data_IF_005720786057
#
_entry.id   IF_005720786057
#
_cell.length_a   1.000
_cell.length_b   1.000
_cell.length_c   1.000
_cell.angle_alpha   90.00
_cell.angle_beta   90.00
_cell.angle_gamma   90.00
#
_symmetry.space_group_name_H-M   'P 1'
#
loop_
_entity.id
_entity.type
_entity.pdbx_description
1 polymer ?
#
# COMPACT_ATOMS: atom_id res chain seq x y z
N UNK A 1 -5.52 10.05 -3.64
CA UNK A 1 -6.26 9.06 -2.87
C UNK A 1 -7.97 9.28 -2.82
N UNK A 2 -8.44 9.30 -3.69
CA UNK A 2 -9.78 8.84 -3.32
C UNK A 2 -10.75 7.87 -2.27
N UNK A 3 -11.55 8.38 -1.42
CA UNK A 3 -12.22 7.94 -0.48
C UNK A 3 -13.10 6.43 -1.39
N UNK A 4 -13.51 5.48 -0.79
CA UNK A 4 -14.88 4.87 -1.19
C UNK A 4 -15.99 5.07 -1.69
N UNK A 5 -16.78 5.76 -1.03
CA UNK A 5 -17.87 6.71 -1.21
C UNK A 5 -17.74 8.00 -2.00
N UNK A 6 -16.45 7.97 -2.30
CA UNK A 6 -16.16 9.27 -3.67
C UNK A 6 -16.38 10.88 -3.26
N UNK A 7 -16.94 10.83 -1.63
CA UNK A 7 -16.52 12.63 -1.03
C UNK A 7 -15.92 12.86 -0.38
N UNK A 8 -13.91 12.37 -0.43
CA UNK A 8 -12.95 13.00 -0.16
C UNK A 8 -12.03 12.73 -1.07
N UNK A 9 -10.75 13.34 -1.28
CA UNK A 9 -9.68 12.98 -1.67
C UNK A 9 -8.61 13.77 -0.76
N UNK A 10 -7.52 12.60 -0.91
CA UNK A 10 -6.46 12.73 -0.26
C UNK A 10 -5.61 13.09 -0.67
N UNK A 11 -4.33 14.18 -0.58
CA UNK A 11 -3.19 14.14 -1.17
C UNK A 11 -1.60 14.46 -0.30
N UNK A 12 -0.66 14.51 -0.81
CA UNK A 12 0.40 15.14 0.01
C UNK A 12 0.58 16.17 -1.06
N UNK A 13 0.72 17.59 -0.59
CA UNK A 13 1.72 18.81 -1.13
C UNK A 13 3.21 18.59 -1.29
N UNK A 14 3.67 20.03 -1.69
CA UNK A 14 5.31 19.91 -1.97
C UNK A 14 6.25 20.17 -0.90
N UNK A 15 5.28 20.30 0.49
CA UNK A 15 5.40 20.70 1.73
C UNK A 15 5.06 19.46 2.52
N UNK A 16 5.09 17.95 2.10
CA UNK A 16 4.89 16.85 2.82
C UNK A 16 3.51 17.36 3.83
N UNK A 17 2.81 17.89 3.58
CA UNK A 17 1.60 18.34 4.17
C UNK A 17 0.25 17.07 3.20
N UNK A 18 -0.18 16.79 4.60
CA UNK A 18 -1.47 15.81 4.25
C UNK A 18 -2.72 16.78 3.86
N UNK A 19 -3.05 16.64 2.81
CA UNK A 19 -4.47 17.73 2.69
C UNK A 19 -5.79 16.71 2.08
N UNK A 20 -6.48 17.10 2.50
CA UNK A 20 -7.82 16.76 2.02
C UNK A 20 -9.21 17.52 1.55
N UNK A 21 -9.59 17.20 0.30
CA UNK A 21 -10.57 17.97 -0.45
C UNK A 21 -12.14 17.17 -0.46
N UNK A 22 -12.96 18.19 0.05
CA UNK A 22 -14.18 17.53 0.08
C UNK A 22 -14.66 18.08 -1.41
N UNK A 23 -15.13 16.47 -1.79
CA UNK A 23 -15.45 16.63 -3.28
C UNK A 23 -17.05 17.50 -3.67
N UNK A 24 -17.77 17.85 -2.65
CA UNK A 24 -19.15 17.91 -2.24
C UNK A 24 -19.20 19.77 -2.32
N UNK A 25 -17.97 20.15 -1.69
CA UNK A 25 -17.61 21.72 -1.30
C UNK A 25 -16.25 22.07 -1.91
N UNK A 26 -16.05 21.49 -2.10
CA UNK A 26 -14.59 21.55 -2.67
C UNK A 26 -13.69 22.79 -1.61
N UNK A 27 -14.11 22.37 -0.57
CA UNK A 27 -13.05 22.85 0.65
C UNK A 27 -12.02 22.17 0.90
N UNK A 28 -10.58 22.39 1.24
CA UNK A 28 -9.54 21.81 1.16
C UNK A 28 -9.23 22.36 2.81
N UNK A 29 -8.55 21.08 3.57
CA UNK A 29 -7.92 21.32 5.16
C UNK A 29 -6.78 20.47 4.91
N UNK A 30 -5.80 21.01 6.09
CA UNK A 30 -4.47 19.91 6.25
C UNK A 30 -4.71 19.58 7.53
N UNK A 31 -4.66 18.21 7.15
CA UNK A 31 -4.97 17.15 8.31
C UNK A 31 -3.63 16.49 9.24
N UNK A 32 -2.47 16.92 8.64
CA UNK A 32 -1.22 16.22 9.16
C UNK A 32 -0.03 16.40 8.17
N UNK A 33 0.84 16.81 8.43
CA UNK A 33 2.46 16.66 8.05
C UNK A 33 3.39 15.51 7.77
N UNK A 34 4.12 14.76 7.12
CA UNK A 34 4.92 14.02 7.28
C UNK A 34 5.84 14.55 8.07
N UNK A 35 7.04 13.33 8.97
CA UNK A 35 7.94 13.90 9.62
C UNK A 35 8.79 14.60 8.65
N UNK A 36 9.73 15.27 8.96
CA UNK A 36 10.54 16.05 8.41
C UNK A 36 11.53 15.20 7.99
N UNK A 37 11.95 14.79 8.60
CA UNK A 37 12.96 13.10 7.48
C UNK A 37 12.08 12.15 6.62
N UNK A 38 11.39 12.05 6.43
CA UNK A 38 10.28 11.66 5.45
C UNK A 38 11.08 12.04 4.11
N UNK A 39 10.79 10.89 3.25
CA UNK A 39 11.48 11.06 2.27
C UNK A 39 10.08 11.59 0.92
N UNK A 40 10.15 12.04 -0.09
CA UNK A 40 8.79 11.87 -1.06
C UNK A 40 7.59 10.86 -0.53
N UNK A 41 6.61 11.15 -0.63
CA UNK A 41 5.77 9.91 -0.81
C UNK A 41 5.63 9.50 -2.33
N UNK A 42 5.56 8.03 -1.79
CA UNK A 42 5.68 7.33 -3.08
C UNK A 42 4.40 6.64 -3.34
N UNK A 43 4.28 7.09 -4.47
CA UNK A 43 3.07 6.53 -5.36
C UNK A 43 1.77 5.35 -4.88
N UNK A 44 1.86 5.24 -3.67
CA UNK A 44 1.20 3.77 -3.26
C UNK A 44 0.61 4.42 -1.95
N UNK A 45 -0.46 4.89 -2.13
CA UNK A 45 -1.04 5.53 -0.97
C UNK A 45 -2.91 5.25 -1.27
N UNK A 46 -3.16 4.59 -0.13
CA UNK A 46 -4.76 3.93 -0.13
C UNK A 46 -5.15 5.09 1.15
N UNK A 47 -6.59 4.75 1.06
CA UNK A 47 -7.34 5.11 2.16
C UNK A 47 -8.57 4.05 2.63
N UNK A 48 -8.31 3.48 3.81
CA UNK A 48 -9.52 2.49 4.14
C UNK A 48 -10.96 2.74 4.07
N UNK A 49 -12.04 1.64 3.89
CA UNK A 49 -12.94 1.75 3.33
C UNK A 49 -14.07 2.46 4.19
N UNK A 50 -13.80 3.21 5.28
CA UNK A 50 -14.07 3.34 6.24
C UNK A 50 -14.25 4.75 6.10
N UNK A 51 -12.58 5.12 5.85
CA UNK A 51 -12.42 6.74 5.74
C UNK A 51 -11.90 6.68 6.52
N UNK A 52 -11.30 5.63 8.04
CA UNK A 52 -10.82 6.36 8.87
C UNK A 52 -9.26 6.53 8.95
N UNK A 53 -8.38 5.84 8.47
CA UNK A 53 -6.96 5.35 7.91
C UNK A 53 -6.98 5.69 6.40
N UNK A 54 -5.64 6.46 6.65
CA UNK A 54 -4.52 6.36 5.12
C UNK A 54 -3.52 5.71 5.39
N UNK A 55 -3.25 4.73 4.11
CA UNK A 55 -1.66 4.64 4.29
C UNK A 55 -0.76 4.74 3.26
N UNK A 56 0.62 5.17 3.68
CA UNK A 56 1.61 5.28 2.74
C UNK A 56 2.72 4.20 3.00
N UNK A 57 4.07 4.24 2.07
CA UNK A 57 5.39 3.89 2.17
C UNK A 57 5.74 4.87 2.59
N UNK A 58 6.74 4.66 3.27
CA UNK A 58 7.61 5.75 3.63
C UNK A 58 9.21 5.16 3.79
N UNK A 59 10.43 5.71 3.13
CA UNK A 59 11.56 5.14 3.50
C UNK A 59 12.09 5.42 5.39
N UNK A 60 12.99 4.47 5.80
CA UNK A 60 13.11 4.39 7.34
C UNK A 60 14.28 5.04 7.06
N UNK A 61 15.58 5.48 6.32
CA UNK A 61 16.67 5.54 6.39
C UNK A 61 16.89 6.43 4.92
N UNK A 62 17.49 7.83 5.18
CA UNK A 62 17.95 8.61 4.06
C UNK A 62 18.87 7.90 3.33
N UNK A 63 18.16 8.80 1.89
CA UNK A 63 18.66 8.34 0.53
C UNK A 63 20.17 8.15 0.26
N UNK A 64 21.16 7.09 0.64
CA UNK A 64 22.42 7.02 0.46
C UNK A 64 23.00 7.42 -1.21
N UNK A 65 24.05 8.61 -1.08
CA UNK A 65 24.31 9.12 -2.20
C UNK A 65 25.16 8.63 -3.03
N UNK A 66 25.41 7.61 -3.02
CA UNK A 66 25.84 6.48 -4.13
C UNK A 66 25.75 5.30 -4.18
N UNK A 67 24.69 4.88 -4.78
CA UNK A 67 25.03 3.05 -5.51
C UNK A 67 23.89 2.77 -6.28
N UNK A 68 24.16 2.40 -7.45
CA UNK A 68 22.56 2.13 -8.56
C UNK A 68 21.63 1.30 -7.77
N UNK A 69 21.78 0.51 -6.51
CA UNK A 69 20.79 -0.11 -5.80
C UNK A 69 20.32 0.46 -4.30
N UNK A 70 20.91 1.58 -3.84
CA UNK A 70 20.70 2.45 -2.87
C UNK A 70 18.85 2.88 -2.60
N UNK A 71 18.27 3.13 -3.52
CA UNK A 71 17.12 3.20 -3.48
C UNK A 71 15.95 1.81 -3.38
N UNK A 72 17.01 0.55 -3.70
CA UNK A 72 15.91 -0.57 -3.80
C UNK A 72 16.25 -1.28 -2.66
N UNK A 73 17.46 -0.76 -1.97
CA UNK A 73 18.05 -1.43 -0.77
C UNK A 73 17.36 -0.63 0.92
N UNK A 74 16.31 0.43 0.22
CA UNK A 74 16.07 0.98 1.87
C UNK A 74 15.18 0.45 2.56
N UNK A 75 14.76 0.33 3.89
CA UNK A 75 13.80 0.08 4.83
C UNK A 75 12.59 0.59 4.18
N UNK A 76 11.88 0.33 4.02
CA UNK A 76 10.40 0.95 4.58
C UNK A 76 9.49 0.52 5.34
N UNK A 77 8.87 2.04 6.04
CA UNK A 77 7.41 1.32 6.80
C UNK A 77 6.78 1.52 6.18
N UNK A 78 5.35 0.59 6.32
CA UNK A 78 4.17 1.51 6.10
C UNK A 78 3.73 2.07 7.23
N UNK A 79 2.88 3.31 7.09
CA UNK A 79 2.73 4.10 7.73
C UNK A 79 0.98 3.99 7.84
N UNK A 80 0.22 3.82 8.86
CA UNK A 80 -0.86 4.07 8.80
C UNK A 80 -1.17 5.35 9.86
N UNK A 81 -1.73 6.62 9.03
CA UNK A 81 -2.32 7.71 9.38
C UNK A 81 -3.94 7.63 9.54
N UNK A 82 -3.92 8.82 10.95
CA UNK A 82 -5.85 9.04 11.12
C UNK A 82 -5.75 10.25 10.30
N UNK A 83 -7.72 10.26 9.68
CA UNK A 83 -7.54 10.59 8.85
C UNK A 83 -8.15 11.91 9.34
N UNK A 84 -8.77 11.84 10.98
CA UNK A 84 -9.47 13.24 11.68
C UNK A 84 -8.66 13.92 12.43
N UNK A 85 -7.25 13.29 12.76
CA UNK A 85 -6.36 14.05 12.89
C UNK A 85 -4.94 14.06 12.72
N UNK A 86 -4.76 13.26 11.96
CA UNK A 86 -3.09 13.18 11.13
C UNK A 86 -1.91 12.37 11.77
N UNK A 87 -2.77 11.95 13.25
CA UNK A 87 -2.06 10.72 13.98
C UNK A 87 -1.02 9.68 13.40
N UNK A 88 0.14 9.61 13.38
CA UNK A 88 0.90 7.99 12.54
C UNK A 88 1.61 7.54 13.79
N UNK A 89 1.56 5.86 12.83
CA UNK A 89 1.83 4.80 13.83
C UNK A 89 2.50 4.00 12.54
N UNK A 90 3.67 3.71 12.77
CA UNK A 90 3.84 2.34 11.64
C UNK A 90 3.27 1.34 11.35
N UNK A 91 2.62 0.89 10.88
CA UNK A 91 1.89 -0.72 10.95
C UNK A 91 2.38 -1.62 10.09
N UNK A 92 3.93 -1.30 9.44
CA UNK A 92 4.54 -2.58 9.23
C UNK A 92 6.05 -2.15 9.03
N UNK A 93 6.93 -2.81 9.05
CA UNK A 93 8.46 -1.75 9.36
C UNK A 93 9.42 -3.37 8.51
N UNK A 94 9.07 -3.24 6.64
CA UNK A 94 9.48 -4.03 5.95
C UNK A 94 10.84 -3.64 5.70
N UNK A 95 11.65 -5.10 5.50
CA UNK A 95 13.22 -5.36 5.11
C UNK A 95 13.48 -5.15 3.74
N UNK A 96 12.31 -4.50 2.83
CA UNK A 96 12.23 -4.16 1.47
C UNK A 96 11.89 -2.86 1.21
N UNK A 97 12.11 -2.24 -0.06
CA UNK A 97 10.96 -1.26 -0.34
C UNK A 97 9.20 -2.00 -0.59
N UNK A 98 8.27 -1.25 -0.12
CA UNK A 98 7.29 -1.33 -0.04
C UNK A 98 6.44 -0.53 -1.29
N UNK A 99 6.18 -1.50 -2.32
CA UNK A 99 5.90 -0.86 -3.51
C UNK A 99 4.21 -0.16 -4.24
N UNK A 100 3.62 -1.17 -3.88
CA UNK A 100 1.63 -0.72 -4.15
C UNK A 100 1.22 -1.72 -2.81
N UNK A 101 0.53 -0.90 -2.12
CA UNK A 101 -0.42 -1.12 -1.44
C UNK A 101 -2.07 -0.14 -1.47
N UNK A 102 -2.66 -1.38 -1.25
CA UNK A 102 -4.27 -1.19 -1.32
C UNK A 102 -5.28 -1.78 -0.82
N UNK A 103 -6.15 -1.48 0.30
CA UNK A 103 -7.25 -1.76 0.75
C UNK A 103 -8.08 -2.73 -0.05
N UNK A 104 -8.64 -4.02 0.32
CA UNK A 104 -9.10 -4.75 -0.62
C UNK A 104 -11.15 -4.35 -0.70
N UNK A 105 -11.33 -4.09 -1.57
CA UNK A 105 -12.58 -2.97 -1.96
C UNK A 105 -13.77 -3.79 -1.24
N UNK A 106 -14.23 -5.11 -0.88
CA UNK A 106 -14.63 -6.04 -0.66
C UNK A 106 -14.93 -6.28 1.03
N UNK A 107 -13.51 -6.00 1.86
CA UNK A 107 -13.15 -6.14 3.37
C UNK A 107 -11.88 -5.42 3.60
N UNK A 108 -11.60 -5.11 5.18
CA UNK A 108 -10.11 -4.00 5.71
C UNK A 108 -9.41 -5.00 5.21
N UNK A 109 -8.92 -5.93 4.59
CA UNK A 109 -7.64 -6.61 4.07
C UNK A 109 -6.57 -5.69 3.58
N UNK A 110 -5.71 -5.37 3.92
CA UNK A 110 -4.81 -4.79 2.88
C UNK A 110 -4.20 -5.95 2.06
N UNK A 111 -3.69 -5.11 0.55
CA UNK A 111 -3.04 -5.56 -0.35
C UNK A 111 -1.80 -5.06 -0.25
N UNK A 112 -0.50 -5.77 0.07
CA UNK A 112 0.74 -5.22 -0.11
C UNK A 112 1.58 -5.64 -1.16
N UNK A 113 2.44 -4.85 -2.13
CA UNK A 113 2.94 -5.68 -3.07
C UNK A 113 4.39 -4.98 -2.52
N UNK A 114 5.88 -6.23 -2.63
CA UNK A 114 7.10 -5.69 -1.96
C UNK A 114 7.59 -5.39 -3.58
N UNK A 115 8.73 -3.96 -4.01
CA UNK A 115 9.25 -4.23 -5.35
C UNK A 115 10.50 -4.77 -4.54
N UNK A 116 11.52 -5.19 -5.49
CA UNK A 116 12.52 -6.29 -5.74
C UNK A 116 13.14 -5.68 -7.05
N UNK A 117 13.67 -4.49 -7.16
CA UNK A 117 14.40 -3.57 -7.99
C UNK A 117 13.45 -2.87 -8.61
N UNK A 118 13.40 -2.69 -10.25
CA UNK A 118 12.93 -1.75 -11.47
C UNK A 118 11.45 -2.13 -11.25
N UNK A 119 10.56 -1.43 -11.84
CA UNK A 119 9.28 -1.44 -11.83
C UNK A 119 8.71 -3.03 -12.40
N UNK A 120 9.76 -3.74 -13.08
CA UNK A 120 9.38 -5.51 -14.14
C UNK A 120 9.78 -6.67 -12.80
N UNK A 121 10.72 -6.22 -11.92
CA UNK A 121 11.74 -6.99 -11.14
C UNK A 121 10.94 -8.29 -10.79
N UNK A 122 10.57 -7.82 -9.74
CA UNK A 122 9.21 -9.10 -9.00
C UNK A 122 8.44 -8.61 -8.01
N UNK A 123 7.14 -8.64 -7.79
CA UNK A 123 6.17 -7.74 -6.76
C UNK A 123 5.52 -9.28 -6.54
N UNK A 124 5.97 -9.60 -4.99
CA UNK A 124 4.86 -10.71 -4.27
C UNK A 124 3.50 -9.55 -3.35
N UNK A 125 2.72 -9.91 -3.89
CA UNK A 125 1.66 -9.63 -3.11
C UNK A 125 1.20 -10.56 -1.76
N UNK A 126 0.91 -9.62 -0.75
CA UNK A 126 0.89 -9.95 0.65
C UNK A 126 -0.65 -9.22 1.10
N UNK A 127 -1.04 -10.37 1.88
CA UNK A 127 -2.64 -9.75 2.40
C UNK A 127 -2.26 -9.97 3.61
N UNK A 128 -2.51 -8.49 4.22
CA UNK A 128 -2.44 -8.22 5.70
C UNK A 128 -4.09 -7.96 5.88
N UNK A 129 -4.22 -8.71 6.95
CA UNK A 129 -5.78 -8.86 7.91
C UNK A 129 -6.10 -7.90 8.77
N UNK A 130 -6.46 -6.60 9.12
CA UNK A 130 -6.20 -5.49 9.48
C UNK A 130 -6.94 -5.65 10.75
N UNK A 131 -7.88 -6.87 11.73
CA UNK A 131 -8.47 -7.17 12.32
C UNK A 131 -7.28 -7.91 13.28
N UNK A 132 -6.88 -8.84 13.04
CA UNK A 132 -5.82 -10.19 13.77
C UNK A 132 -3.94 -9.65 13.33
N UNK A 133 -4.28 -8.29 12.37
CA UNK A 133 -2.63 -8.51 12.37
C UNK A 133 -2.02 -9.70 11.42
N UNK A 134 -2.45 -10.51 11.23
CA UNK A 134 -1.51 -11.32 10.41
C UNK A 134 -1.54 -11.47 8.91
N UNK A 135 -0.25 -11.54 9.00
CA UNK A 135 0.13 -11.59 6.98
C UNK A 135 0.76 -12.31 6.48
N UNK A 136 0.04 -12.78 5.51
CA UNK A 136 0.27 -13.75 4.76
C UNK A 136 0.60 -13.39 2.66
N UNK A 137 1.27 -14.27 2.69
CA UNK A 137 2.49 -14.10 1.09
C UNK A 137 0.80 -14.52 0.22
N UNK A 138 0.38 -13.90 -0.81
CA UNK A 138 -0.63 -14.08 -1.54
C UNK A 138 0.33 -14.69 -3.31
N UNK A 139 -0.20 -16.44 -3.24
CA UNK A 139 0.84 -16.74 -4.73
C UNK A 139 -0.24 -16.79 -5.55
N UNK A 140 -0.35 -15.52 -6.63
CA UNK A 140 -1.09 -15.68 -7.79
C UNK A 140 -0.43 -17.06 -8.42
N UNK A 141 -1.13 -17.57 -8.75
CA UNK A 141 -1.26 -18.87 -10.33
C UNK A 141 -2.07 -18.45 -10.88
N UNK A 142 -1.69 -18.42 -12.47
CA UNK A 142 -2.32 -18.32 -13.56
C UNK A 142 -3.01 -19.77 -13.86
N UNK A 143 -4.01 -20.25 -13.65
CA UNK A 143 -4.93 -21.20 -14.11
C UNK A 143 -5.25 -21.33 -15.17
N UNK A 144 -4.52 -21.58 -16.66
CA UNK A 144 -5.44 -22.18 -17.89
C UNK A 144 -6.21 -23.05 -17.76
N UNK A 145 -7.10 -22.32 -17.38
CA UNK A 145 -8.55 -23.21 -17.62
C UNK A 145 -8.98 -23.54 -19.31
N UNK A 146 -8.71 -24.16 -19.85
CA UNK A 146 -9.18 -24.45 -21.08
C UNK A 146 -10.48 -24.67 -20.91
N UNK A 147 -11.33 -24.01 -21.23
CA UNK A 147 -12.89 -24.18 -21.71
C UNK A 147 -13.32 -25.28 -22.89
N UNK A 148 -14.16 -25.60 -22.45
CA UNK A 148 -14.70 -26.81 -23.76
C UNK A 148 -15.47 -26.25 -25.14
N UNK A 149 -15.03 -24.40 -25.14
CA UNK A 149 -15.26 -23.41 -26.24
C UNK A 149 -14.44 -23.31 -27.00
N UNK A 150 -12.55 -23.66 -26.32
CA UNK A 150 -11.56 -23.16 -26.46
C UNK A 150 -11.26 -21.30 -26.33
N UNK A 151 -12.01 -21.30 -25.18
CA UNK A 151 -11.50 -19.54 -24.77
C UNK A 151 -11.01 -19.95 -23.97
N UNK A 152 -9.37 -19.48 -23.19
CA UNK A 152 -8.53 -19.45 -22.17
C UNK A 152 -9.60 -18.17 -21.43
N UNK A 153 -9.65 -18.61 -20.17
CA UNK A 153 -9.84 -17.61 -18.98
C UNK A 153 -8.69 -17.93 -17.57
N UNK A 154 -8.58 -16.39 -18.07
CA UNK A 154 -7.82 -16.23 -16.68
C UNK A 154 -8.21 -16.36 -15.34
N UNK A 155 -7.92 -17.18 -14.63
CA UNK A 155 -8.77 -16.73 -13.08
C UNK A 155 -7.62 -16.77 -12.07
N UNK A 156 -7.73 -15.53 -11.31
CA UNK A 156 -6.74 -15.43 -10.19
C UNK A 156 -7.51 -16.09 -8.93
N UNK A 157 -6.60 -17.10 -8.73
CA UNK A 157 -7.25 -17.80 -6.89
C UNK A 157 -6.47 -17.41 -6.01
N UNK A 158 -6.38 -16.80 -4.82
CA UNK A 158 -5.84 -16.84 -3.77
C UNK A 158 -5.47 -18.81 -3.47
N UNK A 159 -4.14 -19.10 -3.33
CA UNK A 159 -3.59 -20.62 -2.66
C UNK A 159 -3.61 -20.34 -1.34
N UNK A 160 -4.40 -21.11 -0.32
CA UNK A 160 -3.86 -20.95 0.84
C UNK A 160 -2.33 -21.17 1.12
N UNK A 161 -1.61 -20.61 1.50
CA UNK A 161 -0.09 -20.83 2.15
C UNK A 161 -0.16 -22.42 3.29
N UNK A 162 -0.46 -23.43 3.12
CA UNK A 162 -0.12 -24.34 4.22
C UNK A 162 1.37 -23.98 4.77
N UNK A 163 0.90 -23.89 6.20
CA UNK A 163 2.18 -24.48 7.18
C UNK A 163 3.40 -24.85 6.45
N UNK A 164 4.29 -24.40 5.96
CA UNK A 164 5.27 -25.70 6.15
C UNK A 164 5.34 -25.99 7.25
N UNK A 165 4.96 -27.82 7.76
CA UNK A 165 5.31 -28.22 9.05
C UNK A 165 6.78 -28.41 8.86
N UNK A 166 7.58 -27.93 9.82
CA UNK A 166 8.85 -27.68 10.33
C UNK A 166 9.03 -27.93 11.84
#
# INVERSE_FOLDING_TARGET
MLTKNGKEVYFFDKEKNIRVVDMETFKERKIGQLPENAGRPLHNSSVSSDGLTLLTARPLEPEATYTYMSEWAQHHALVAIRTDNGQMRNAVEGQFPIGINEFNPTNDNLILWDIHGDWEVVHRPWVINTQDGKVRPVMLTILELERPDGLLRHEWRTLPARPLGL
#
